data_IF_984215649900
#
_entry.id   IF_984215649900
#
_cell.length_a   1.000
_cell.length_b   1.000
_cell.length_c   1.000
_cell.angle_alpha   90.00
_cell.angle_beta   90.00
_cell.angle_gamma   90.00
#
_symmetry.space_group_name_H-M   'P 1'
#
loop_
_entity.id
_entity.type
_entity.pdbx_description
1 polymer ?
#
# COMPACT_ATOMS: atom_id res chain seq x y z
N UNK A 1 -2.18 -17.81 -7.09
CA UNK A 1 -2.75 -17.00 -6.29
C UNK A 1 -2.61 -15.93 -6.81
N UNK A 2 -3.64 -14.90 -6.97
CA UNK A 2 -3.94 -13.46 -6.63
C UNK A 2 -3.04 -12.97 -5.51
N UNK A 3 -2.37 -11.87 -5.61
CA UNK A 3 -2.28 -11.03 -3.76
C UNK A 3 -2.83 -9.50 -4.59
N UNK A 4 -2.90 -8.90 -3.27
CA UNK A 4 -3.39 -7.45 -3.88
C UNK A 4 -2.69 -7.08 -2.41
N UNK A 5 -1.90 -5.87 -2.64
CA UNK A 5 -1.59 -5.22 -1.25
C UNK A 5 -2.20 -3.25 -1.72
N UNK A 6 -2.20 -2.63 -0.91
CA UNK A 6 -2.56 -1.64 -0.68
C UNK A 6 -1.79 -0.12 0.35
N UNK A 7 -2.31 0.93 -0.29
CA UNK A 7 -1.12 1.81 0.12
C UNK A 7 -1.30 3.11 -0.21
N UNK A 8 -0.36 4.32 -0.10
CA UNK A 8 -0.44 5.55 -0.43
C UNK A 8 0.45 5.82 -1.17
N UNK A 9 1.43 4.99 -1.05
CA UNK A 9 3.19 5.26 -2.10
C UNK A 9 3.52 6.65 -2.95
N UNK A 10 3.00 7.39 -1.70
CA UNK A 10 4.10 8.55 -2.06
C UNK A 10 5.25 8.93 -1.32
N UNK A 11 6.16 9.36 -2.57
CA UNK A 11 7.19 9.84 -2.64
C UNK A 11 8.17 8.12 -1.88
N UNK A 12 7.93 7.16 -3.49
CA UNK A 12 8.66 5.80 -3.21
C UNK A 12 9.73 6.02 -2.75
N UNK A 13 10.64 4.79 -1.77
CA UNK A 13 11.56 4.58 -1.05
C UNK A 13 11.71 3.09 -0.93
N UNK A 14 12.55 2.83 -0.58
CA UNK A 14 13.23 1.03 -0.31
C UNK A 14 11.67 0.35 0.48
N UNK A 15 11.53 0.96 1.46
CA UNK A 15 10.30 0.31 2.17
C UNK A 15 9.01 0.13 1.39
N UNK A 16 8.54 0.60 0.05
CA UNK A 16 7.87 0.09 0.05
C UNK A 16 8.19 -0.85 -1.25
N UNK A 17 9.02 -0.69 -2.06
CA UNK A 17 9.32 -1.57 -2.48
C UNK A 17 9.62 -3.06 -1.69
N UNK A 18 10.05 -2.69 -0.96
CA UNK A 18 10.65 -3.91 -0.12
C UNK A 18 9.04 -4.97 0.32
N UNK A 19 8.18 -3.90 0.50
CA UNK A 19 6.56 -4.52 0.41
C UNK A 19 6.22 -5.00 -0.52
N UNK A 20 6.28 -4.56 -1.64
CA UNK A 20 5.91 -4.83 -2.61
C UNK A 20 6.60 -6.37 -3.15
N UNK A 21 7.55 -6.54 -3.09
CA UNK A 21 8.52 -7.73 -3.18
C UNK A 21 7.99 -8.51 -2.46
N UNK A 22 7.96 -8.36 -0.78
CA UNK A 22 7.14 -9.46 -0.32
C UNK A 22 5.88 -9.49 -0.52
N UNK A 23 5.25 -9.34 -0.74
CA UNK A 23 3.67 -9.07 -1.16
C UNK A 23 3.78 -9.86 -2.21
N UNK A 24 4.36 -9.67 -3.73
CA UNK A 24 4.86 -10.74 -4.63
C UNK A 24 5.01 -11.83 -4.77
N UNK A 25 5.51 -12.62 -3.64
CA UNK A 25 6.65 -13.67 -3.00
C UNK A 25 5.59 -14.67 -2.20
N UNK A 26 4.09 -13.94 -2.23
CA UNK A 26 2.99 -14.62 -1.26
C UNK A 26 2.41 -15.53 -2.52
N UNK A 27 2.53 -15.15 -3.88
CA UNK A 27 1.66 -15.75 -4.88
C UNK A 27 2.11 -15.50 -6.65
N UNK A 28 1.98 -15.33 -7.36
CA UNK A 28 2.34 -15.41 -8.83
C UNK A 28 1.47 -14.23 -9.22
N UNK A 29 0.37 -13.50 -8.94
CA UNK A 29 -0.08 -11.55 -9.39
C UNK A 29 0.14 -11.34 -8.17
N UNK A 30 0.20 -10.42 -8.41
CA UNK A 30 -0.02 -8.71 -7.83
C UNK A 30 -0.20 -7.72 -8.27
N UNK A 31 -1.38 -7.40 -7.53
CA UNK A 31 -2.39 -6.16 -7.81
C UNK A 31 -2.27 -4.97 -6.49
N UNK A 32 -2.00 -3.81 -6.95
CA UNK A 32 -1.80 -2.67 -6.15
C UNK A 32 -2.46 -1.76 -6.20
N UNK A 33 -3.29 -1.59 -5.29
CA UNK A 33 -4.40 -0.47 -5.12
C UNK A 33 -3.61 1.03 -4.52
N UNK A 34 -3.52 2.04 -4.89
CA UNK A 34 -3.12 3.09 -4.74
C UNK A 34 -4.10 4.20 -4.47
N UNK A 35 -4.01 4.45 -3.17
CA UNK A 35 -5.10 5.24 -2.14
C UNK A 35 -5.28 6.57 -3.05
N UNK A 36 -6.44 6.53 -3.15
CA UNK A 36 -7.37 7.77 -3.70
C UNK A 36 -7.01 9.03 -2.96
N UNK A 37 -6.72 10.24 -4.03
CA UNK A 37 -6.24 11.73 -3.21
C UNK A 37 -6.83 12.26 -2.01
N UNK A 38 -8.52 11.82 -2.25
CA UNK A 38 -9.15 12.39 -1.00
C UNK A 38 -9.67 11.20 0.03
N UNK A 39 -8.68 9.91 -0.29
CA UNK A 39 -9.17 9.41 1.24
C UNK A 39 -7.49 9.85 2.35
N UNK A 40 -6.75 10.13 1.54
CA UNK A 40 -5.30 10.81 2.11
C UNK A 40 -5.37 11.66 2.54
N UNK A 41 -6.42 12.67 1.94
CA UNK A 41 -6.01 13.72 2.40
C UNK A 41 -7.42 13.41 3.61
N UNK A 42 -8.32 12.94 3.70
CA UNK A 42 -8.96 12.27 5.05
C UNK A 42 -8.32 11.86 5.96
N UNK A 43 -7.50 10.57 5.44
CA UNK A 43 -6.64 9.97 7.00
C UNK A 43 -5.34 10.30 7.16
N UNK A 44 -4.72 11.03 6.39
CA UNK A 44 -3.28 11.48 6.59
C UNK A 44 -3.11 12.59 6.62
N UNK A 45 -2.58 13.43 5.36
CA UNK A 45 -2.68 14.82 4.87
C UNK A 45 -2.76 14.93 3.69
N UNK A 46 -2.40 16.11 3.23
CA UNK A 46 -1.99 16.14 1.35
C UNK A 46 -1.18 15.21 0.60
N UNK A 47 -1.32 14.92 -0.28
CA UNK A 47 -0.47 14.16 -1.08
C UNK A 47 0.35 14.90 -1.80
N UNK A 48 1.48 14.69 -1.62
CA UNK A 48 2.95 15.46 -2.26
C UNK A 48 2.63 14.86 -3.82
N UNK A 49 2.30 13.80 -4.55
CA UNK A 49 1.96 13.62 -5.85
C UNK A 49 0.41 12.89 -6.02
N UNK A 50 -0.17 13.16 -6.90
CA UNK A 50 -1.88 12.78 -7.30
C UNK A 50 -1.95 11.44 -7.50
N UNK A 51 -3.04 10.53 -7.52
CA UNK A 51 -3.01 8.87 -7.28
C UNK A 51 -2.79 9.00 -8.71
N UNK A 52 -2.94 9.43 -9.89
CA UNK A 52 -2.48 9.04 -10.75
C UNK A 52 -1.28 8.98 -11.49
N UNK A 53 -0.47 9.48 -10.87
CA UNK A 53 1.23 9.73 -11.22
C UNK A 53 1.55 8.70 -9.85
N UNK A 54 1.40 8.47 -8.83
CA UNK A 54 1.25 7.24 -7.67
C UNK A 54 1.09 5.86 -8.45
N UNK A 55 -0.08 5.96 -8.95
CA UNK A 55 0.04 4.67 -9.46
C UNK A 55 0.74 4.19 -10.69
N UNK A 56 1.05 5.24 -11.50
CA UNK A 56 1.63 5.13 -12.80
C UNK A 56 3.49 4.43 -11.91
N UNK A 57 3.89 5.68 -11.42
CA UNK A 57 5.03 5.07 -10.82
C UNK A 57 5.00 3.53 -10.30
N UNK A 58 4.38 3.06 -9.43
CA UNK A 58 4.25 1.68 -8.80
C UNK A 58 3.81 0.66 -9.82
N UNK A 59 3.28 1.36 -11.24
CA UNK A 59 3.19 0.19 -11.96
C UNK A 59 4.51 -0.13 -13.03
N UNK A 60 5.39 0.35 -12.69
CA UNK A 60 6.78 0.84 -13.28
C UNK A 60 7.56 -0.39 -12.16
N UNK A 61 7.70 -0.99 -11.05
CA UNK A 61 8.10 -1.55 -10.09
C UNK A 61 8.19 -3.33 -10.47
N UNK A 62 9.30 -3.54 -10.68
CA UNK A 62 9.02 -5.37 -10.97
C UNK A 62 8.56 -6.23 -10.19
N UNK A 63 8.13 -6.42 -8.81
CA UNK A 63 6.85 -6.74 -8.01
C UNK A 63 6.13 -7.09 -8.63
N UNK A 64 5.16 -5.80 -9.67
CA UNK A 64 3.56 -5.31 -9.39
C UNK A 64 3.30 -5.55 -11.29
N UNK A 65 2.04 -6.17 -10.95
CA UNK A 65 1.76 -7.08 -12.53
C UNK A 65 0.52 -5.97 -13.10
N UNK A 66 -0.13 -5.13 -11.84
CA UNK A 66 -1.06 -4.42 -12.37
C UNK A 66 -1.24 -3.26 -10.66
N UNK A 67 -1.33 -2.20 -11.31
CA UNK A 67 -1.88 -0.99 -10.40
C UNK A 67 -3.29 -0.43 -10.81
N UNK A 68 -3.92 -0.15 -9.91
CA UNK A 68 -5.35 0.95 -9.62
C UNK A 68 -5.43 1.82 -8.72
N UNK A 69 -6.33 2.49 -9.22
CA UNK A 69 -6.41 3.53 -7.89
C UNK A 69 -7.75 3.09 -7.11
N UNK A 70 -7.58 3.11 -5.73
CA UNK A 70 -8.93 2.60 -5.10
C UNK A 70 -9.57 3.59 -5.20
N UNK A 71 -11.20 3.48 -4.09
CA UNK A 71 -12.65 4.05 -4.71
C UNK A 71 -11.93 5.82 -3.89
N UNK A 72 -12.67 6.53 -4.12
CA UNK A 72 -12.73 7.63 -3.03
C UNK A 72 -13.67 7.30 -1.58
N UNK A 73 -13.37 8.08 -0.65
CA UNK A 73 -13.42 7.73 1.00
C UNK A 73 -14.80 7.70 1.05
N UNK A 74 -15.63 7.86 0.22
CA UNK A 74 -17.38 7.47 0.83
C UNK A 74 -17.97 6.34 0.07
N UNK A 75 -16.62 5.57 -0.96
CA UNK A 75 -16.85 4.15 -1.10
C UNK A 75 -16.41 3.41 -0.11
N UNK A 76 -17.11 2.10 0.32
CA UNK A 76 -16.34 0.98 0.76
C UNK A 76 -14.48 0.35 0.26
N UNK A 77 -13.66 0.25 1.01
CA UNK A 77 -12.96 0.08 0.45
C UNK A 77 -12.50 -1.21 -0.35
N UNK A 78 -13.87 -2.27 0.50
CA UNK A 78 -14.15 -3.56 0.19
C UNK A 78 -15.01 -4.05 -1.19
N UNK A 79 -15.23 -2.92 -1.89
CA UNK A 79 -15.95 -2.80 -2.81
C UNK A 79 -14.91 -2.81 -4.21
N UNK A 80 -13.53 -2.65 -3.88
CA UNK A 80 -12.53 -3.54 -4.39
C UNK A 80 -12.95 -4.76 -4.59
N UNK A 81 -13.28 -6.00 -3.76
CA UNK A 81 -12.49 -6.51 -4.15
C UNK A 81 -13.10 -7.88 -5.24
N UNK A 82 -14.28 -7.69 -5.78
CA UNK A 82 -14.73 -8.10 -6.69
C UNK A 82 -14.12 -7.78 -8.08
N UNK A 83 -13.38 -6.23 -8.10
CA UNK A 83 -12.77 -5.91 -9.12
C UNK A 83 -11.48 -6.55 -9.23
N UNK A 84 -10.58 -6.75 -7.98
CA UNK A 84 -9.09 -7.23 -7.79
C UNK A 84 -9.09 -8.78 -7.80
N UNK A 85 -10.27 -9.69 -7.43
CA UNK A 85 -10.55 -10.74 -6.80
C UNK A 85 -9.42 -11.47 -6.73
N UNK A 86 -8.79 -10.64 -4.79
CA UNK A 86 -7.49 -11.46 -4.91
C UNK A 86 -8.03 -12.86 -3.81
N UNK A 87 -6.80 -13.73 -3.67
CA UNK A 87 -6.91 -15.13 -2.77
C UNK A 87 -5.94 -14.12 -1.64
N UNK A 88 -5.10 -13.56 -1.52
CA UNK A 88 -4.72 -13.04 -0.63
C UNK A 88 -4.49 -11.58 -0.73
N UNK A 89 -4.23 -10.57 0.88
CA UNK A 89 -4.85 -9.70 0.77
C UNK A 89 -3.38 -9.33 2.08
N UNK A 90 -2.01 -8.82 1.50
CA UNK A 90 -1.05 -8.84 1.81
C UNK A 90 -1.03 -7.25 2.44
N UNK A 91 -0.33 -7.66 4.04
CA UNK A 91 -0.63 -5.78 4.74
C UNK A 91 1.20 -6.11 5.07
N UNK A 92 1.22 -4.61 5.28
CA UNK A 92 2.54 -3.76 6.15
C UNK A 92 2.96 -4.40 7.03
N UNK A 93 4.29 -4.62 7.80
CA UNK A 93 4.58 -5.34 8.72
C UNK A 93 3.86 -4.44 10.26
N UNK A 94 3.27 -3.08 9.86
CA UNK A 94 3.16 -2.57 11.44
C UNK A 94 1.26 -2.29 11.24
N UNK A 95 0.75 -3.26 10.60
CA UNK A 95 -0.40 -3.05 10.42
C UNK A 95 -1.42 -4.19 10.77
N UNK A 96 -0.85 -4.97 12.12
CA UNK A 96 -1.25 -5.62 12.94
C UNK A 96 -2.99 -5.57 13.87
N UNK A 97 -2.99 -4.02 13.64
CA UNK A 97 -4.07 -3.92 14.24
C UNK A 97 -4.91 -3.65 13.46
N UNK A 98 -4.82 -3.66 12.06
CA UNK A 98 -6.02 -3.85 11.04
C UNK A 98 -5.54 -5.23 10.56
N UNK A 99 -4.90 -6.26 10.60
CA UNK A 99 -5.56 -7.44 10.42
C UNK A 99 -6.46 -8.42 10.77
N UNK A 100 -6.61 -8.27 12.42
CA UNK A 100 -7.84 -8.96 12.72
C UNK A 100 -9.55 -7.75 12.61
N UNK A 101 -8.94 -6.60 12.18
CA UNK A 101 -10.74 -6.13 11.65
C UNK A 101 -10.80 -5.87 10.47
N UNK A 102 -9.96 -6.69 9.55
CA UNK A 102 -10.22 -6.99 7.87
C UNK A 102 -10.63 -8.25 8.11
N UNK A 103 -9.89 -9.24 8.62
CA UNK A 103 -10.83 -10.58 8.61
C UNK A 103 -12.15 -10.68 9.00
N UNK A 104 -12.04 -10.17 9.79
CA UNK A 104 -13.65 -9.83 10.64
C UNK A 104 -14.53 -9.09 9.38
N UNK A 105 -14.64 -8.37 8.74
CA UNK A 105 -15.25 -7.84 7.84
C UNK A 105 -15.15 -7.97 6.51
N UNK A 106 -13.82 -8.79 6.29
CA UNK A 106 -14.20 -10.07 5.40
C UNK A 106 -15.02 -11.39 5.25
N UNK A 107 -15.15 -11.97 6.86
CA UNK A 107 -16.22 -12.90 7.10
C UNK A 107 -17.54 -12.60 7.12
N UNK A 108 -17.84 -11.13 7.42
CA UNK A 108 -19.46 -10.11 7.44
C UNK A 108 -19.55 -10.44 5.84
N UNK A 109 -18.96 -9.70 5.14
CA UNK A 109 -19.75 -9.47 3.48
C UNK A 109 -19.07 -11.17 2.73
N UNK A 110 -18.71 -12.41 3.17
CA UNK A 110 -18.81 -13.45 2.15
C UNK A 110 -17.30 -13.74 1.88
N UNK A 111 -16.36 -12.82 2.02
CA UNK A 111 -15.02 -13.73 1.66
C UNK A 111 -13.97 -13.97 2.38
N UNK A 112 -14.56 -14.74 3.52
CA UNK A 112 -13.96 -15.45 4.61
C UNK A 112 -13.00 -16.46 4.13
N UNK A 113 -12.74 -16.67 2.55
CA UNK A 113 -11.65 -17.31 1.94
C UNK A 113 -10.50 -16.89 1.66
N UNK A 114 -10.72 -15.50 1.59
CA UNK A 114 -9.53 -14.41 1.60
C UNK A 114 -8.33 -14.49 2.76
N UNK A 115 -7.06 -14.80 2.58
CA UNK A 115 -5.90 -14.91 3.31
C UNK A 115 -5.78 -13.71 3.72
N UNK A 116 -5.39 -13.12 5.15
CA UNK A 116 -4.60 -12.27 4.95
C UNK A 116 -3.21 -12.14 6.09
N UNK A 117 -2.38 -11.69 5.36
CA UNK A 117 -0.86 -11.87 5.56
C UNK A 117 0.08 -10.70 6.10
N UNK A 118 0.35 -10.43 7.13
CA UNK A 118 0.99 -9.50 6.95
C UNK A 118 3.11 -10.03 6.16
N UNK A 119 3.48 -9.02 5.78
CA UNK A 119 4.88 -9.43 5.34
C UNK A 119 5.99 -8.49 6.20
N UNK A 120 6.93 -8.85 6.44
CA UNK A 120 8.06 -8.30 6.84
C UNK A 120 8.50 -7.31 6.71
N UNK A 121 8.97 -6.15 7.19
CA UNK A 121 9.37 -4.66 7.15
C UNK A 121 11.08 -4.86 6.90
N UNK A 122 11.02 -3.53 6.21
CA UNK A 122 12.62 -3.33 5.95
C UNK A 122 13.53 -2.71 7.29
N UNK A 123 14.65 -3.28 7.24
CA UNK A 123 15.35 -3.11 8.79
C UNK A 123 16.26 -1.96 8.04
N UNK A 124 15.88 -0.34 7.78
CA UNK A 124 16.68 0.43 7.32
C UNK A 124 16.23 1.94 7.95
N UNK A 125 17.62 2.81 8.09
CA UNK A 125 17.11 3.89 8.41
C UNK A 125 16.01 5.10 7.73
N UNK A 126 16.14 4.81 6.26
CA UNK A 126 15.36 5.61 5.24
C UNK A 126 14.28 4.33 4.92
N UNK A 127 13.54 3.68 5.82
CA UNK A 127 12.04 2.96 5.20
C UNK A 127 11.24 3.44 5.29
N UNK A 128 10.98 5.32 5.39
CA UNK A 128 9.93 5.27 5.92
C UNK A 128 9.76 7.31 4.98
N UNK A 129 8.53 7.48 4.25
CA UNK A 129 8.70 8.91 3.82
C UNK A 129 8.82 9.80 5.12
N UNK A 130 8.68 9.94 6.06
CA UNK A 130 8.93 10.64 7.17
C UNK A 130 10.41 11.28 7.43
N UNK A 131 11.26 10.26 7.74
CA UNK A 131 12.53 9.82 7.79
C UNK A 131 12.75 10.10 6.72
N UNK A 132 12.72 9.99 5.50
CA UNK A 132 13.20 10.53 3.88
C UNK A 132 13.07 11.88 3.93
N UNK A 133 12.02 12.73 4.11
CA UNK A 133 11.54 14.04 4.39
C UNK A 133 12.69 14.32 5.56
N UNK A 134 12.76 14.18 7.04
CA UNK A 134 13.62 14.63 7.73
C UNK A 134 15.02 14.56 7.09
N UNK A 135 15.47 13.66 6.65
CA UNK A 135 16.82 13.59 6.01
C UNK A 135 17.25 14.86 4.97
N UNK A 136 16.33 15.15 4.01
CA UNK A 136 16.75 15.94 3.40
C UNK A 136 16.65 17.53 3.74
N UNK A 137 15.38 17.48 4.88
CA UNK A 137 15.62 18.75 5.34
C UNK A 137 16.76 19.34 6.36
N UNK A 138 17.63 18.21 7.16
CA UNK A 138 18.41 18.00 7.71
C UNK A 138 19.64 18.99 6.59
N UNK A 139 19.82 17.68 5.71
CA UNK A 139 20.68 18.29 4.63
C UNK A 139 20.60 19.66 4.15
N UNK A 140 19.64 20.24 3.71
CA UNK A 140 19.30 21.34 3.04
C UNK A 140 19.79 22.32 4.17
N UNK A 141 19.71 22.40 5.21
CA UNK A 141 19.64 23.39 6.73
C UNK A 141 21.42 23.29 6.71
N UNK A 142 21.91 22.09 6.42
CA UNK A 142 23.59 21.81 6.36
C UNK A 142 24.26 22.65 4.96
N UNK A 143 23.44 23.18 4.13
CA UNK A 143 24.62 23.58 3.27
C UNK A 143 24.56 25.05 2.86
N UNK A 144 25.12 25.77 4.21
CA UNK A 144 25.14 27.04 4.16
C UNK A 144 26.18 27.24 5.29
#
# INVERSE_FOLDING_TARGET
MRVMAVGVFDLLHAGHLHYLEQSKALGNHLTVVVAHDDTVRVRKHEPVTNHDLRKRMVEGLKPVDEAIVGNSPDVSIFEILPVVNPDIIALGYDQEHAEDSIRQKLNELGYGEIKVTRVEGLSDDLDGTRKIIARVLELSRNKD
#
